data_IF_765657355366
#
_entry.id   IF_765657355366
#
_cell.length_a   1.000
_cell.length_b   1.000
_cell.length_c   1.000
_cell.angle_alpha   90.00
_cell.angle_beta   90.00
_cell.angle_gamma   90.00
#
_symmetry.space_group_name_H-M   'P 1'
#
loop_
_entity.id
_entity.type
_entity.pdbx_description
1 polymer ?
#
# COMPACT_ATOMS: atom_id res chain seq x y z
N UNK A 1 -6.82 -3.58 -29.73
CA UNK A 1 -6.60 -4.59 -29.70
C UNK A 1 -5.09 -4.70 -28.66
N UNK A 2 -4.04 -4.26 -28.15
CA UNK A 2 -3.30 -4.58 -27.05
C UNK A 2 -3.91 -4.84 -25.82
N UNK A 3 -5.05 -4.40 -25.42
CA UNK A 3 -5.44 -4.72 -23.95
C UNK A 3 -5.68 -5.93 -24.06
N UNK A 4 -6.11 -6.82 -25.32
CA UNK A 4 -6.74 -8.24 -25.08
C UNK A 4 -5.83 -9.50 -25.00
N UNK A 5 -4.69 -8.87 -25.27
CA UNK A 5 -3.50 -10.10 -24.79
C UNK A 5 -2.99 -9.98 -23.60
N UNK A 6 -3.48 -9.29 -22.87
CA UNK A 6 -2.87 -8.93 -21.31
C UNK A 6 -3.97 -9.48 -20.63
N UNK A 7 -4.99 -10.25 -21.13
CA UNK A 7 -5.94 -10.84 -20.65
C UNK A 7 -5.71 -11.92 -19.95
N UNK A 8 -4.67 -12.65 -20.91
CA UNK A 8 -4.99 -14.30 -20.94
C UNK A 8 -3.66 -14.70 -20.93
N UNK A 9 -2.94 -14.47 -19.90
CA UNK A 9 -1.17 -14.29 -20.06
C UNK A 9 -1.10 -16.11 -19.15
N UNK A 10 -0.17 -16.33 -19.78
CA UNK A 10 0.14 -18.17 -19.19
C UNK A 10 1.14 -17.75 -18.04
N UNK A 11 1.13 -18.67 -16.99
CA UNK A 11 1.90 -18.66 -15.67
C UNK A 11 2.90 -18.17 -16.14
N UNK A 12 4.03 -18.81 -16.98
CA UNK A 12 5.39 -18.80 -17.48
C UNK A 12 5.88 -16.84 -17.70
N UNK A 13 4.64 -16.27 -18.15
CA UNK A 13 4.80 -14.74 -18.71
C UNK A 13 4.79 -14.19 -17.28
N UNK A 14 3.64 -14.60 -17.23
CA UNK A 14 3.04 -13.70 -15.45
C UNK A 14 4.54 -13.80 -14.36
N UNK A 15 5.47 -15.16 -14.58
CA UNK A 15 6.40 -15.62 -13.65
C UNK A 15 7.63 -15.03 -14.10
N UNK A 16 7.73 -14.69 -15.40
CA UNK A 16 8.40 -13.88 -15.90
C UNK A 16 8.81 -12.40 -16.39
N UNK A 17 7.39 -11.70 -15.93
CA UNK A 17 7.46 -10.79 -15.60
C UNK A 17 7.48 -9.97 -13.99
N UNK A 18 7.09 -11.14 -13.16
CA UNK A 18 7.24 -10.56 -12.03
C UNK A 18 8.31 -10.48 -11.56
N UNK A 19 9.64 -11.57 -11.77
CA UNK A 19 10.60 -11.69 -11.71
C UNK A 19 11.81 -10.01 -12.48
N UNK A 20 11.20 -9.97 -13.58
CA UNK A 20 11.89 -8.54 -14.21
C UNK A 20 11.80 -7.37 -14.07
N UNK A 21 10.39 -6.76 -13.26
CA UNK A 21 9.82 -6.31 -12.28
C UNK A 21 10.55 -6.22 -10.96
N UNK A 22 11.11 -7.50 -10.41
CA UNK A 22 11.38 -7.27 -8.97
C UNK A 22 10.07 -6.93 -7.97
N UNK A 23 8.95 -7.59 -8.27
CA UNK A 23 7.49 -7.27 -8.12
C UNK A 23 6.85 -8.63 -7.14
N UNK A 24 7.64 -8.84 -6.13
CA UNK A 24 7.12 -10.31 -5.52
C UNK A 24 5.83 -9.99 -5.02
N UNK A 25 4.95 -8.48 -4.94
CA UNK A 25 3.49 -8.31 -4.49
C UNK A 25 2.85 -9.31 -5.96
N UNK A 26 3.32 -9.10 -7.32
CA UNK A 26 2.59 -10.09 -7.89
C UNK A 26 2.53 -11.56 -8.18
N UNK A 27 4.11 -12.27 -7.23
CA UNK A 27 3.87 -13.60 -7.56
C UNK A 27 3.17 -14.35 -6.09
N UNK A 28 3.01 -13.09 -4.95
CA UNK A 28 1.91 -13.48 -3.75
C UNK A 28 0.91 -13.30 -4.21
N UNK A 29 0.49 -12.18 -5.02
CA UNK A 29 -1.31 -12.22 -5.29
C UNK A 29 -1.54 -13.34 -6.70
N UNK A 30 -0.94 -13.99 -6.88
CA UNK A 30 -1.03 -14.94 -8.48
C UNK A 30 -2.54 -15.06 -8.59
N UNK A 31 -2.77 -16.31 -7.56
CA UNK A 31 -4.09 -17.17 -7.74
C UNK A 31 -4.97 -16.22 -7.46
N UNK A 32 -5.61 -14.75 -7.39
CA UNK A 32 -6.40 -13.44 -6.83
C UNK A 32 -6.79 -13.97 -8.22
N UNK A 33 -5.77 -13.59 -9.90
CA UNK A 33 -6.07 -13.33 -10.76
C UNK A 33 -6.08 -14.56 -11.74
N UNK A 34 -5.85 -15.33 -11.61
CA UNK A 34 -5.79 -16.69 -12.54
C UNK A 34 -7.37 -16.58 -12.99
N UNK A 35 -7.53 -17.04 -14.07
CA UNK A 35 -8.71 -17.15 -14.69
C UNK A 35 -9.38 -19.04 -15.12
N UNK A 36 -10.60 -19.14 -15.00
CA UNK A 36 -11.13 -20.32 -14.95
C UNK A 36 -11.19 -20.70 -16.33
N UNK A 37 -10.49 -20.01 -17.61
CA UNK A 37 -11.02 -20.22 -18.53
C UNK A 37 -10.14 -21.85 -19.05
N UNK A 38 -10.14 -22.84 -19.49
CA UNK A 38 -9.74 -24.01 -20.22
C UNK A 38 -8.85 -24.94 -19.23
N UNK A 39 -8.15 -26.25 -20.26
CA UNK A 39 -7.16 -26.66 -19.33
C UNK A 39 -6.09 -25.91 -18.96
N UNK A 40 -5.41 -24.77 -19.31
CA UNK A 40 -4.35 -24.14 -18.84
C UNK A 40 -4.33 -22.97 -17.91
N UNK A 41 -3.43 -22.77 -17.59
CA UNK A 41 -3.51 -21.47 -16.24
C UNK A 41 -3.34 -20.49 -17.17
N UNK A 42 -4.17 -19.48 -16.65
CA UNK A 42 -4.23 -18.08 -17.81
C UNK A 42 -4.40 -17.15 -16.51
N UNK A 43 -4.37 -15.72 -16.68
CA UNK A 43 -3.77 -14.79 -15.62
C UNK A 43 -4.18 -13.05 -16.55
N UNK A 44 -5.00 -12.55 -15.30
CA UNK A 44 -5.76 -11.13 -15.60
C UNK A 44 -4.65 -10.30 -15.50
N UNK A 45 -3.28 -9.73 -16.37
CA UNK A 45 -2.87 -8.89 -15.90
C UNK A 45 -2.85 -7.65 -16.08
N UNK A 46 -4.22 -6.96 -17.09
CA UNK A 46 -5.13 -5.81 -16.66
C UNK A 46 -5.91 -5.40 -15.44
N UNK A 47 -6.34 -6.51 -14.69
CA UNK A 47 -7.22 -6.57 -13.66
C UNK A 47 -5.75 -6.12 -12.19
N UNK A 48 -4.55 -7.07 -12.65
CA UNK A 48 -3.86 -7.02 -11.02
C UNK A 48 -3.15 -5.68 -11.65
N UNK A 49 -2.53 -5.20 -12.87
CA UNK A 49 -2.10 -3.81 -12.71
C UNK A 49 -2.93 -2.91 -11.91
N UNK A 50 -4.22 -2.84 -12.70
CA UNK A 50 -5.09 -2.05 -12.03
C UNK A 50 -5.48 -1.63 -10.38
N UNK A 51 -5.26 -2.94 -10.20
CA UNK A 51 -5.94 -3.31 -8.58
C UNK A 51 -4.42 -3.04 -8.07
N UNK A 52 -3.01 -3.11 -8.01
CA UNK A 52 -1.52 -2.46 -7.60
C UNK A 52 -1.46 -1.58 -7.72
N UNK A 53 -2.01 -0.93 -8.91
CA UNK A 53 -1.95 1.26 -9.03
C UNK A 53 -2.66 1.65 -7.94
N UNK A 54 -3.88 1.30 -7.42
CA UNK A 54 -4.63 1.45 -6.61
C UNK A 54 -4.17 1.28 -5.07
N UNK A 55 -3.79 -0.01 -4.77
CA UNK A 55 -3.25 0.01 -3.51
C UNK A 55 -2.51 0.02 -2.89
N UNK A 56 -1.58 1.12 -4.26
CA UNK A 56 -0.24 1.47 -3.89
C UNK A 56 -0.72 3.58 -3.82
N UNK A 57 -1.70 3.68 -4.26
CA UNK A 57 -2.05 5.33 -4.43
C UNK A 57 -2.82 5.21 -2.66
N UNK A 58 -3.71 4.00 -1.91
CA UNK A 58 -3.95 4.20 -1.05
C UNK A 58 -3.19 4.23 -0.10
N UNK A 59 -2.10 3.40 -0.02
CA UNK A 59 -1.16 2.82 0.54
C UNK A 59 -0.50 4.08 0.57
N UNK A 60 0.24 4.93 -0.64
CA UNK A 60 0.71 6.47 -0.48
C UNK A 60 0.01 7.16 0.75
N UNK A 61 -1.43 7.09 0.17
CA UNK A 61 -2.33 8.39 1.15
C UNK A 61 -2.39 8.18 2.44
N UNK A 62 -2.07 6.75 3.10
CA UNK A 62 -2.26 6.45 4.31
C UNK A 62 -1.42 6.81 4.99
N UNK A 63 0.41 6.26 4.62
CA UNK A 63 1.20 7.16 5.08
C UNK A 63 1.70 8.56 4.90
N UNK A 64 1.52 9.13 4.03
CA UNK A 64 1.28 10.50 4.03
C UNK A 64 0.03 11.48 5.11
N UNK A 65 -0.85 10.95 4.89
CA UNK A 65 -1.76 11.45 6.20
C UNK A 65 -0.45 10.71 7.75
N UNK A 66 -0.47 9.64 7.69
CA UNK A 66 -0.06 9.38 9.29
C UNK A 66 1.59 10.35 9.58
N UNK A 67 1.97 10.70 8.47
CA UNK A 67 3.36 11.31 8.13
C UNK A 67 3.15 13.17 8.98
N UNK A 68 2.36 13.30 8.43
CA UNK A 68 1.11 14.52 8.45
C UNK A 68 1.09 14.87 9.99
N UNK A 69 0.52 14.12 10.55
CA UNK A 69 -0.22 13.79 12.12
C UNK A 69 0.97 13.41 12.84
N UNK A 70 1.81 12.79 12.34
CA UNK A 70 3.36 13.05 13.33
C UNK A 70 3.86 13.64 13.09
N UNK A 71 4.30 15.11 12.25
CA UNK A 71 4.85 16.17 12.23
C UNK A 71 3.54 17.36 13.26
N UNK A 72 2.58 17.33 13.11
CA UNK A 72 1.83 18.35 13.39
C UNK A 72 1.98 17.56 15.38
N UNK A 73 2.18 16.70 15.61
CA UNK A 73 2.14 16.33 17.00
C UNK A 73 3.65 16.59 17.77
N UNK A 74 4.60 15.99 16.70
CA UNK A 74 5.96 16.18 17.33
C UNK A 74 6.06 18.15 17.23
N UNK A 75 5.21 18.81 16.58
CA UNK A 75 5.37 20.18 17.01
C UNK A 75 4.61 20.73 17.83
N UNK A 76 3.69 20.31 18.37
CA UNK A 76 3.03 20.47 19.71
C UNK A 76 3.33 19.97 21.11
N UNK A 77 4.30 19.00 20.99
CA UNK A 77 5.02 18.29 21.61
C UNK A 77 6.19 19.16 21.72
N UNK A 78 7.19 19.89 20.92
CA UNK A 78 7.75 20.98 21.31
C UNK A 78 7.54 22.09 21.89
N UNK A 79 6.14 22.28 21.65
CA UNK A 79 5.23 23.65 22.22
C UNK A 79 4.83 23.55 23.53
N UNK A 80 5.18 22.14 24.16
CA UNK A 80 4.70 22.27 25.27
C UNK A 80 3.38 21.95 26.07
N UNK A 81 2.18 21.12 24.78
CA UNK A 81 1.08 21.04 24.95
C UNK A 81 0.74 19.48 25.96
N UNK A 82 -0.27 19.88 26.80
CA UNK A 82 -0.56 18.59 27.13
C UNK A 82 -0.71 17.43 26.00
N UNK A 83 -0.45 15.82 26.57
CA UNK A 83 -0.96 14.51 25.58
C UNK A 83 -2.49 15.08 25.38
N UNK A 84 -3.44 15.08 26.12
CA UNK A 84 -4.63 15.13 25.76
C UNK A 84 -5.17 16.40 24.56
N UNK A 85 -4.78 17.65 25.22
CA UNK A 85 -4.90 18.48 24.21
C UNK A 85 -4.61 18.03 23.12
N UNK A 86 -3.53 17.42 22.64
CA UNK A 86 -3.04 17.21 21.34
C UNK A 86 -3.87 16.18 20.75
N UNK A 87 -4.05 15.05 21.79
CA UNK A 87 -4.97 13.80 20.94
C UNK A 87 -6.65 14.98 20.57
N UNK A 88 -6.85 16.13 20.80
CA UNK A 88 -7.77 16.31 21.09
C UNK A 88 -7.69 17.45 19.01
N UNK A 89 -6.72 17.82 19.03
CA UNK A 89 -6.61 18.58 17.98
C UNK A 89 -5.75 17.93 16.89
N UNK A 90 -5.26 17.00 17.25
CA UNK A 90 -4.30 16.09 15.27
C UNK A 90 -5.48 14.61 15.85
N UNK A 91 -6.36 14.47 16.32
CA UNK A 91 -7.84 13.54 16.28
C UNK A 91 -6.49 12.59 15.89
N UNK A 92 -5.78 12.18 17.55
CA UNK A 92 -4.77 10.98 17.46
C UNK A 92 -4.85 9.94 18.82
N UNK A 93 -4.69 8.69 18.35
CA UNK A 93 -4.47 7.92 19.75
C UNK A 93 -3.19 8.74 21.01
N UNK A 94 -3.58 8.34 22.04
CA UNK A 94 -2.50 8.84 22.83
C UNK A 94 -1.31 7.91 23.07
N UNK A 95 -1.66 6.52 22.64
CA UNK A 95 -0.12 5.84 21.89
C UNK A 95 0.75 6.61 20.80
N UNK A 96 0.39 7.08 19.64
CA UNK A 96 1.18 7.81 18.66
C UNK A 96 1.72 9.13 19.29
N UNK A 97 1.01 9.26 20.40
CA UNK A 97 1.63 11.04 20.99
C UNK A 97 2.93 10.18 21.68
N UNK A 98 2.89 9.50 22.56
CA UNK A 98 3.93 8.84 23.32
C UNK A 98 5.08 8.23 22.23
N UNK A 99 4.61 7.55 21.35
CA UNK A 99 5.54 6.92 20.59
C UNK A 99 6.24 7.95 19.85
N UNK A 100 5.68 9.40 19.72
CA UNK A 100 7.35 10.43 18.90
C UNK A 100 7.46 10.63 20.16
N UNK A 101 6.35 11.14 20.85
CA UNK A 101 7.56 11.59 22.27
C UNK A 101 8.97 10.72 22.94
N UNK A 102 9.02 9.37 22.80
CA UNK A 102 9.34 8.34 23.30
C UNK A 102 10.99 8.90 21.87
N UNK A 103 10.76 9.14 20.53
CA UNK A 103 11.75 9.71 19.98
C UNK A 103 12.09 10.89 19.83
N UNK A 104 11.93 11.59 21.19
CA UNK A 104 12.42 12.85 20.89
C UNK A 104 13.39 12.89 22.12
N UNK A 105 13.80 11.78 22.99
CA UNK A 105 14.70 12.23 24.12
C UNK A 105 15.51 11.31 23.10
#
# INVERSE_FOLDING_TARGET
MILLFWTHLSKETWEAIAVMTDNAVMLQKKDKYKTENGEEEEYNMCQALKELMEDNRNEGRREGSLKKTKTVVRNLLQMGFSVDDICKAAECAPALVKEIQDSLV
#
